data_IF_498281272086
#
_entry.id   IF_498281272086
#
_cell.length_a   1.000
_cell.length_b   1.000
_cell.length_c   1.000
_cell.angle_alpha   90.00
_cell.angle_beta   90.00
_cell.angle_gamma   90.00
#
_symmetry.space_group_name_H-M   'P 1'
#
loop_
_entity.id
_entity.type
_entity.pdbx_description
1 polymer ?
#
# COMPACT_ATOMS: atom_id res chain seq x y z
N UNK A 1 26.88 -65.49 -16.67
CA UNK A 1 27.38 -64.68 -16.61
C UNK A 1 28.06 -63.70 -15.84
N UNK A 2 29.34 -63.94 -15.24
CA UNK A 2 30.78 -63.71 -16.24
C UNK A 2 31.06 -62.49 -15.75
N UNK A 3 31.56 -61.99 -14.69
CA UNK A 3 32.86 -61.87 -14.03
C UNK A 3 33.59 -60.56 -14.05
N UNK A 4 34.05 -60.09 -13.25
CA UNK A 4 35.14 -58.76 -12.96
C UNK A 4 36.27 -58.86 -13.77
N UNK A 5 36.85 -57.85 -14.44
CA UNK A 5 38.49 -57.72 -14.37
C UNK A 5 38.58 -56.15 -14.30
N UNK A 6 39.91 -55.96 -13.64
CA UNK A 6 40.23 -54.22 -13.70
C UNK A 6 40.93 -53.72 -14.74
N UNK A 7 41.60 -52.47 -14.44
CA UNK A 7 42.43 -51.62 -14.58
C UNK A 7 43.58 -52.08 -16.01
N UNK A 8 43.93 -51.17 -16.56
CA UNK A 8 45.54 -50.16 -17.09
C UNK A 8 45.06 -48.91 -17.25
N UNK A 9 46.07 -48.21 -17.22
CA UNK A 9 46.70 -46.53 -17.69
C UNK A 9 47.06 -47.01 -18.87
N UNK A 10 47.12 -45.45 -19.74
CA UNK A 10 47.33 -44.99 -20.80
C UNK A 10 47.51 -43.64 -21.12
N UNK A 11 48.61 -42.97 -20.52
CA UNK A 11 48.83 -41.46 -20.71
C UNK A 11 49.35 -41.52 -22.16
N UNK A 12 48.98 -40.21 -22.60
CA UNK A 12 49.89 -39.63 -23.66
C UNK A 12 49.25 -38.27 -23.89
N UNK A 13 50.30 -37.07 -24.23
CA UNK A 13 50.34 -35.93 -24.67
C UNK A 13 49.41 -34.86 -24.26
N UNK A 14 50.07 -33.43 -23.67
CA UNK A 14 49.87 -32.48 -23.80
C UNK A 14 49.60 -31.89 -25.13
N UNK A 15 48.68 -31.23 -25.65
CA UNK A 15 48.55 -30.67 -26.37
C UNK A 15 48.37 -28.82 -25.77
N UNK A 16 49.53 -28.65 -25.17
CA UNK A 16 49.42 -26.83 -25.38
C UNK A 16 48.28 -26.12 -26.25
N UNK A 17 47.21 -25.97 -25.88
CA UNK A 17 46.76 -24.43 -26.37
C UNK A 17 45.99 -23.97 -24.93
N UNK A 18 47.20 -22.64 -24.97
CA UNK A 18 46.61 -21.40 -24.44
C UNK A 18 45.64 -20.56 -24.65
N UNK A 19 44.32 -21.25 -24.24
CA UNK A 19 43.43 -20.26 -24.36
C UNK A 19 43.81 -19.02 -23.44
N UNK A 20 43.56 -18.02 -24.53
CA UNK A 20 43.96 -16.65 -23.34
C UNK A 20 42.47 -16.44 -22.23
N UNK A 21 43.25 -16.48 -21.37
CA UNK A 21 42.13 -15.98 -20.24
C UNK A 21 41.43 -14.57 -20.36
N UNK A 22 40.59 -14.72 -21.47
CA UNK A 22 40.35 -13.47 -21.80
C UNK A 22 39.05 -12.82 -20.10
N UNK A 23 40.31 -12.12 -19.79
CA UNK A 23 39.95 -11.23 -18.68
C UNK A 23 38.37 -10.56 -18.98
N UNK A 24 37.17 -11.23 -18.11
CA UNK A 24 36.10 -10.50 -18.19
C UNK A 24 36.18 -9.52 -17.45
N UNK A 25 36.31 -8.66 -18.44
CA UNK A 25 36.17 -6.82 -17.79
C UNK A 25 34.75 -6.85 -16.92
N UNK A 26 34.87 -6.50 -16.07
CA UNK A 26 34.18 -6.38 -14.65
C UNK A 26 33.36 -5.10 -15.65
N UNK A 27 32.02 -5.24 -15.96
CA UNK A 27 31.39 -3.63 -16.54
C UNK A 27 31.57 -3.07 -14.83
N UNK A 28 31.84 -1.62 -15.27
CA UNK A 28 31.29 -0.64 -13.78
C UNK A 28 30.28 -0.99 -13.25
N UNK A 29 30.12 -1.04 -11.88
CA UNK A 29 29.02 -1.31 -11.00
C UNK A 29 28.33 -0.18 -11.49
N UNK A 30 26.88 -0.14 -11.95
CA UNK A 30 25.90 1.10 -12.64
C UNK A 30 25.96 1.31 -10.59
N UNK A 31 26.52 3.06 -11.53
CA UNK A 31 26.38 4.07 -10.26
C UNK A 31 25.13 3.67 -9.12
N UNK A 32 25.60 3.41 -8.29
CA UNK A 32 25.01 3.63 -6.98
C UNK A 32 23.79 5.07 -7.08
N UNK A 33 22.28 4.50 -7.13
CA UNK A 33 21.42 5.82 -7.65
C UNK A 33 21.46 6.92 -6.71
N UNK A 34 21.66 8.11 -6.87
CA UNK A 34 22.17 9.46 -6.46
C UNK A 34 20.96 9.24 -5.13
N UNK A 35 21.20 9.25 -3.85
CA UNK A 35 20.50 9.67 -2.38
C UNK A 35 19.63 11.10 -3.53
N UNK A 36 18.84 11.33 -3.46
CA UNK A 36 18.07 12.28 -3.95
C UNK A 36 17.38 12.86 -2.40
N UNK A 37 17.03 13.78 -2.25
CA UNK A 37 16.72 14.96 -0.96
C UNK A 37 14.89 14.37 -1.11
N UNK A 38 14.39 14.14 -0.17
CA UNK A 38 12.89 13.97 0.79
C UNK A 38 11.74 15.03 -0.38
N UNK A 39 12.70 16.16 -0.41
CA UNK A 39 12.22 17.16 -1.03
C UNK A 39 11.85 17.26 -2.33
N UNK A 40 13.00 16.40 -2.82
CA UNK A 40 13.38 16.34 -4.68
C UNK A 40 12.77 15.12 -4.87
N UNK A 41 12.49 14.02 -3.64
CA UNK A 41 11.77 12.59 -3.93
C UNK A 41 10.21 13.02 -4.09
N UNK A 42 9.49 13.80 -3.12
CA UNK A 42 8.30 14.50 -3.39
C UNK A 42 7.87 15.27 -4.46
N UNK A 43 8.80 15.87 -5.27
CA UNK A 43 8.72 16.60 -6.75
C UNK A 43 8.63 15.75 -7.33
N UNK A 44 9.47 14.69 -7.80
CA UNK A 44 9.08 14.13 -8.76
C UNK A 44 8.08 12.95 -8.50
N UNK A 45 7.49 13.05 -7.29
CA UNK A 45 6.06 11.84 -7.05
C UNK A 45 5.23 13.08 -7.40
N UNK A 46 5.26 14.01 -7.39
CA UNK A 46 4.20 14.97 -7.20
C UNK A 46 3.77 15.16 -9.17
N UNK A 47 5.16 15.51 -9.56
CA UNK A 47 4.86 15.17 -11.08
C UNK A 47 4.21 14.21 -11.72
N UNK A 48 4.47 13.04 -11.27
CA UNK A 48 4.12 11.70 -11.79
C UNK A 48 2.52 11.71 -10.72
N UNK A 49 2.29 12.24 -9.79
CA UNK A 49 0.91 12.16 -9.43
C UNK A 49 -0.57 12.49 -9.86
N UNK A 50 0.37 14.11 -10.99
CA UNK A 50 -0.64 15.29 -11.17
C UNK A 50 -0.54 14.46 -12.81
N UNK A 51 -0.06 14.27 -13.64
CA UNK A 51 0.27 13.28 -14.60
C UNK A 51 -1.02 12.34 -14.67
N UNK A 52 -1.22 11.45 -13.57
CA UNK A 52 -2.30 10.50 -13.11
C UNK A 52 -3.66 10.72 -12.81
N UNK A 53 -3.83 11.89 -11.86
CA UNK A 53 -5.38 12.57 -11.60
C UNK A 53 -5.32 13.52 -12.15
N UNK A 54 -4.82 14.27 -13.40
CA UNK A 54 -5.12 15.15 -13.94
C UNK A 54 -5.33 16.43 -13.16
N UNK A 55 -4.03 16.93 -12.23
CA UNK A 55 -4.39 18.42 -11.29
C UNK A 55 -2.96 18.86 -11.73
N UNK A 56 -2.74 20.04 -11.65
CA UNK A 56 -1.25 20.91 -11.56
C UNK A 56 -0.29 20.29 -10.88
N UNK A 57 0.54 20.42 -10.96
CA UNK A 57 1.81 19.71 -10.22
C UNK A 57 1.83 20.36 -8.92
N UNK A 58 1.93 21.52 -8.44
CA UNK A 58 2.30 22.39 -7.35
C UNK A 58 0.49 21.55 -6.40
N UNK A 59 -0.54 21.79 -6.93
CA UNK A 59 -1.64 21.08 -6.36
C UNK A 59 -1.33 19.42 -5.92
N UNK A 60 -0.66 18.75 -6.69
CA UNK A 60 -0.20 17.20 -6.12
C UNK A 60 0.85 17.31 -5.19
N UNK A 61 1.91 18.28 -5.62
CA UNK A 61 2.89 18.05 -4.48
C UNK A 61 2.38 18.62 -3.23
N UNK A 62 1.68 19.88 -2.93
CA UNK A 62 1.24 20.10 -1.55
C UNK A 62 0.14 19.07 -1.05
N UNK A 63 -0.74 18.78 -1.53
CA UNK A 63 -1.50 17.29 -1.38
C UNK A 63 -0.84 16.46 -1.04
N UNK A 64 0.13 15.77 -1.38
CA UNK A 64 1.09 14.33 -0.90
C UNK A 64 1.68 15.56 0.06
N UNK A 65 2.40 16.04 0.45
CA UNK A 65 2.95 16.69 1.68
C UNK A 65 2.05 17.40 2.75
N UNK A 66 0.47 17.47 2.45
CA UNK A 66 -0.13 17.49 3.62
C UNK A 66 -0.72 16.10 3.96
N UNK A 67 -0.47 15.19 3.27
CA UNK A 67 -0.63 13.58 3.07
C UNK A 67 0.20 12.80 3.96
N UNK A 68 1.38 13.29 4.10
CA UNK A 68 2.99 12.88 4.93
C UNK A 68 2.91 13.21 6.33
N UNK A 69 2.39 15.12 6.46
CA UNK A 69 2.20 15.31 7.36
C UNK A 69 1.12 15.16 8.31
N UNK A 70 -0.10 14.62 7.66
CA UNK A 70 -1.04 14.09 8.29
C UNK A 70 -1.08 13.30 9.21
N UNK A 71 -0.19 12.31 9.23
CA UNK A 71 -0.14 11.01 9.53
C UNK A 71 -0.42 11.03 11.42
N UNK A 72 0.75 11.72 11.97
CA UNK A 72 0.28 12.64 13.39
C UNK A 72 -1.22 12.43 13.61
N UNK A 73 -1.68 13.78 12.94
CA UNK A 73 -3.13 14.15 13.18
C UNK A 73 -3.96 12.54 13.32
N UNK A 74 -3.58 12.37 12.21
CA UNK A 74 -4.82 10.91 12.35
C UNK A 74 -5.04 10.09 13.41
N UNK A 75 -3.46 9.39 13.27
CA UNK A 75 -3.18 8.44 15.01
C UNK A 75 -3.72 9.30 16.20
N UNK A 76 -3.58 10.51 16.43
CA UNK A 76 -4.38 11.18 17.47
C UNK A 76 -6.20 11.33 17.29
N UNK A 77 -6.70 11.42 16.23
CA UNK A 77 -7.62 11.03 16.30
C UNK A 77 -8.20 10.00 16.51
N UNK A 78 -7.45 9.01 15.88
CA UNK A 78 -7.84 7.19 16.05
C UNK A 78 -7.48 7.32 17.56
N UNK A 79 -6.83 7.76 18.36
CA UNK A 79 -6.56 7.26 19.66
C UNK A 79 -7.95 7.92 20.25
N UNK A 80 -8.28 9.42 20.00
CA UNK A 80 -9.68 9.82 20.48
C UNK A 80 -10.38 9.65 20.48
N UNK A 81 -10.98 8.24 19.90
CA UNK A 81 -11.82 8.22 19.35
C UNK A 81 -12.13 6.64 19.33
N UNK A 82 -11.16 5.69 19.56
CA UNK A 82 -11.18 4.84 19.45
C UNK A 82 -12.22 3.98 19.90
N UNK A 83 -13.14 4.40 21.26
CA UNK A 83 -14.68 3.73 21.62
C UNK A 83 -15.35 3.63 20.31
N UNK A 84 -15.33 4.50 19.35
CA UNK A 84 -16.78 5.27 18.27
C UNK A 84 -15.97 4.69 16.90
N UNK A 85 -15.23 4.44 16.41
CA UNK A 85 -14.03 4.81 15.74
C UNK A 85 -14.47 3.95 14.57
N UNK A 86 -15.17 4.06 13.03
CA UNK A 86 -15.33 3.05 11.66
C UNK A 86 -14.35 3.61 10.69
N UNK A 87 -13.63 4.27 10.74
CA UNK A 87 -12.76 4.87 10.00
C UNK A 87 -12.62 6.39 9.22
N UNK A 88 -11.31 6.85 9.57
CA UNK A 88 -10.61 7.47 9.02
C UNK A 88 -10.10 7.70 7.75
N UNK A 89 -10.54 8.97 6.85
CA UNK A 89 -10.14 9.21 5.19
C UNK A 89 -9.92 10.42 4.86
N UNK A 90 -8.34 10.82 4.08
CA UNK A 90 -7.94 11.58 3.69
C UNK A 90 -9.02 12.11 2.11
N UNK A 91 -9.34 13.24 2.40
CA UNK A 91 -10.53 13.92 1.26
C UNK A 91 -9.63 14.49 0.41
N UNK A 92 -8.98 14.51 -0.99
CA UNK A 92 -8.26 14.82 -1.33
C UNK A 92 -9.09 16.49 -2.62
N UNK A 93 -10.56 16.02 -2.98
CA UNK A 93 -10.82 17.10 -3.70
C UNK A 93 -12.65 17.42 -2.68
N UNK A 94 -13.19 18.46 -2.56
CA UNK A 94 -12.54 19.79 -3.94
C UNK A 94 -11.25 20.44 -2.97
N UNK A 95 -10.75 20.05 -1.50
CA UNK A 95 -10.28 20.66 -1.21
C UNK A 95 -9.55 19.32 0.01
N UNK A 96 -8.06 19.48 0.32
CA UNK A 96 -7.89 18.23 1.46
C UNK A 96 -8.15 18.12 2.66
N UNK A 97 -8.48 17.12 3.24
CA UNK A 97 -9.36 17.33 4.48
C UNK A 97 -8.95 15.60 4.87
N UNK A 98 -10.00 15.64 6.09
CA UNK A 98 -9.89 14.66 7.01
C UNK A 98 -11.47 13.94 7.13
N UNK A 99 -11.68 13.15 7.12
CA UNK A 99 -12.86 12.70 7.94
C UNK A 99 -12.99 11.83 8.36
N UNK A 100 -13.58 11.93 9.60
CA UNK A 100 -13.52 10.66 10.47
C UNK A 100 -14.91 10.04 10.87
N UNK A 101 -14.89 9.12 10.99
CA UNK A 101 -16.70 8.20 10.88
C UNK A 101 -16.70 7.89 11.89
N UNK A 102 -17.53 7.93 12.87
CA UNK A 102 -17.89 7.38 13.92
C UNK A 102 -19.07 6.40 14.47
N UNK A 103 -19.58 5.74 14.73
CA UNK A 103 -20.65 5.05 15.51
C UNK A 103 -21.75 5.61 16.30
N UNK A 104 -22.79 5.47 16.52
CA UNK A 104 -23.64 5.97 17.41
C UNK A 104 -24.01 7.47 16.99
N UNK A 105 -25.46 7.86 17.33
CA UNK A 105 -26.31 9.26 16.63
C UNK A 105 -25.23 10.33 17.45
N UNK A 106 -24.55 10.20 18.34
CA UNK A 106 -24.32 11.74 19.19
C UNK A 106 -23.39 12.47 18.48
N UNK A 107 -23.61 13.97 17.94
CA UNK A 107 -22.81 14.73 17.15
C UNK A 107 -21.79 14.73 17.51
N UNK A 108 -20.59 15.35 17.11
CA UNK A 108 -18.67 15.79 17.50
C UNK A 108 -19.13 16.94 16.18
N UNK A 109 -18.69 18.02 17.06
CA UNK A 109 -18.34 19.49 15.83
C UNK A 109 -17.12 19.21 14.81
N UNK A 110 -17.14 19.87 14.16
CA UNK A 110 -15.82 19.49 13.11
C UNK A 110 -15.21 20.90 13.84
N UNK A 111 -14.31 20.59 13.52
CA UNK A 111 -12.56 21.24 13.91
C UNK A 111 -11.54 21.24 12.76
N UNK A 112 -10.72 21.64 12.90
CA UNK A 112 -9.75 22.26 11.84
C UNK A 112 -8.26 21.63 12.90
N UNK A 113 -7.65 20.91 11.96
CA UNK A 113 -6.12 20.86 11.91
C UNK A 113 -5.17 21.45 11.59
N UNK A 114 -4.14 21.94 12.27
CA UNK A 114 -2.49 22.73 11.48
C UNK A 114 -1.95 21.56 11.02
N UNK A 115 -1.36 21.39 9.94
CA UNK A 115 -1.33 20.28 9.03
C UNK A 115 0.23 20.82 8.45
N UNK A 116 1.44 21.04 7.83
CA UNK A 116 2.45 21.66 6.93
C UNK A 116 2.21 23.38 7.26
N UNK A 117 1.88 23.99 7.97
CA UNK A 117 1.20 25.49 8.32
C UNK A 117 0.01 25.37 7.79
N UNK A 118 -0.79 24.55 7.17
CA UNK A 118 -2.19 25.19 6.24
C UNK A 118 -3.62 24.44 7.43
N UNK A 119 -4.40 25.26 7.45
CA UNK A 119 -5.44 24.62 8.24
C UNK A 119 -6.33 23.48 7.34
N UNK A 120 -6.56 22.75 7.78
CA UNK A 120 -6.75 21.11 7.38
C UNK A 120 -8.19 20.92 8.10
N UNK A 121 -9.77 20.71 7.45
CA UNK A 121 -11.02 20.67 7.82
C UNK A 121 -10.44 19.32 8.19
N UNK A 122 -11.58 18.85 10.27
CA UNK A 122 -11.56 17.81 10.32
C UNK A 122 -13.21 17.54 10.22
N UNK A 123 -13.58 16.65 10.04
CA UNK A 123 -15.14 16.62 9.23
C UNK A 123 -15.61 15.20 9.94
N UNK A 124 -16.78 15.41 11.04
CA UNK A 124 -17.01 14.22 11.81
C UNK A 124 -18.68 13.81 10.71
N UNK A 125 -18.68 12.39 11.05
CA UNK A 125 -19.46 11.52 10.61
C UNK A 125 -19.92 10.56 11.30
N UNK A 126 -21.22 10.90 12.21
CA UNK A 126 -21.57 9.96 13.53
C UNK A 126 -22.82 9.18 12.02
N UNK A 127 -23.26 7.99 13.07
CA UNK A 127 -24.26 6.85 12.73
C UNK A 127 -24.01 5.80 12.01
N UNK A 128 -22.29 5.66 12.05
CA UNK A 128 -21.75 4.34 11.05
C UNK A 128 -22.25 3.16 11.92
N UNK A 129 -22.56 1.44 11.33
CA UNK A 129 -22.83 0.93 11.64
C UNK A 129 -22.66 -0.54 12.37
N UNK A 130 -21.15 0.13 12.40
CA UNK A 130 -20.45 -0.98 13.39
C UNK A 130 -18.56 0.41 13.68
N UNK A 131 -18.09 -0.08 14.69
CA UNK A 131 -16.60 0.17 14.49
C UNK A 131 -15.37 -0.25 14.04
N UNK A 132 -14.57 0.22 13.44
CA UNK A 132 -13.87 -0.31 12.66
C UNK A 132 -13.08 -1.84 13.25
N UNK A 133 -12.69 -1.82 14.71
CA UNK A 133 -12.29 -3.01 15.03
C UNK A 133 -12.95 -4.53 14.78
N UNK A 134 -14.68 -4.21 15.46
CA UNK A 134 -15.81 -5.11 15.22
C UNK A 134 -15.82 -5.42 13.85
N UNK A 135 -15.76 -4.71 12.44
CA UNK A 135 -15.54 -5.07 11.42
C UNK A 135 -14.23 -5.70 10.84
N UNK A 136 -13.42 -5.39 11.38
CA UNK A 136 -11.99 -6.32 11.53
C UNK A 136 -12.15 -7.72 12.01
N UNK A 137 -12.79 -8.03 12.63
CA UNK A 137 -13.09 -9.11 13.91
C UNK A 137 -14.38 -9.98 12.80
N UNK A 138 -15.30 -9.22 12.46
CA UNK A 138 -16.31 -9.59 11.40
C UNK A 138 -15.89 -10.33 10.04
N UNK A 139 -14.74 -10.01 9.81
CA UNK A 139 -13.92 -10.57 8.53
C UNK A 139 -12.76 -11.76 8.78
N UNK A 140 -12.25 -11.44 10.39
CA UNK A 140 -11.92 -12.53 10.78
C UNK A 140 -12.78 -13.91 10.81
N UNK A 141 -13.94 -13.85 11.81
CA UNK A 141 -14.94 -14.69 11.66
C UNK A 141 -15.58 -15.22 10.47
N UNK A 142 -16.13 -14.31 9.62
CA UNK A 142 -16.64 -14.98 8.69
C UNK A 142 -16.25 -15.12 7.54
N UNK A 143 -14.82 -14.94 6.83
CA UNK A 143 -13.97 -14.71 5.78
C UNK A 143 -14.10 -16.19 4.99
N UNK A 144 -13.79 -17.40 5.70
CA UNK A 144 -14.12 -18.50 5.56
C UNK A 144 -15.77 -19.40 4.87
N UNK A 145 -16.63 -18.44 5.03
CA UNK A 145 -18.19 -19.03 5.38
C UNK A 145 -18.27 -17.99 3.88
N UNK A 146 -17.59 -16.90 4.01
CA UNK A 146 -18.04 -15.83 2.54
C UNK A 146 -17.29 -16.63 1.60
N UNK A 147 -16.05 -17.00 1.93
CA UNK A 147 -15.43 -17.26 0.43
C UNK A 147 -16.40 -19.09 0.07
N UNK A 148 -16.75 -19.53 0.98
CA UNK A 148 -17.13 -20.76 0.47
C UNK A 148 -18.62 -20.84 0.06
N UNK A 149 -19.06 -19.70 -0.15
CA UNK A 149 -19.99 -19.19 -0.60
C UNK A 149 -20.15 -19.02 -2.00
N UNK A 150 -18.70 -18.59 -2.65
CA UNK A 150 -18.63 -17.62 -3.90
C UNK A 150 -17.84 -18.57 -4.70
N UNK A 151 -18.29 -17.98 -6.01
CA UNK A 151 -17.40 -19.05 -7.24
C UNK A 151 -16.11 -19.12 -6.97
N UNK A 152 -15.62 -17.87 -7.02
CA UNK A 152 -14.39 -17.06 -6.79
C UNK A 152 -13.69 -16.65 -5.46
N UNK A 153 -12.92 -16.99 -4.89
CA UNK A 153 -12.10 -16.32 -3.22
C UNK A 153 -12.61 -14.97 -3.61
N UNK A 154 -13.17 -14.12 -2.78
CA UNK A 154 -12.94 -12.35 -2.68
C UNK A 154 -12.17 -12.15 -2.27
N UNK A 155 -11.63 -10.73 -2.57
CA UNK A 155 -11.12 -9.75 -1.61
C UNK A 155 -11.98 -9.70 -0.57
N UNK A 156 -11.54 -9.09 0.61
CA UNK A 156 -12.29 -8.44 1.55
C UNK A 156 -11.67 -7.88 2.92
N UNK A 157 -12.10 -6.58 2.63
CA UNK A 157 -11.76 -5.21 3.76
C UNK A 157 -12.42 -4.39 4.40
N UNK A 158 -11.83 -3.34 4.92
CA UNK A 158 -12.67 -2.00 4.95
C UNK A 158 -12.53 -1.05 4.62
N UNK A 159 -13.53 -0.55 3.50
CA UNK A 159 -13.14 1.07 3.24
C UNK A 159 -14.19 1.99 4.53
N UNK A 160 -12.30 2.82 5.05
CA UNK A 160 -12.57 3.85 5.87
C UNK A 160 -13.57 4.92 5.31
N UNK A 161 -13.28 5.26 4.16
CA UNK A 161 -13.90 6.49 3.54
C UNK A 161 -15.69 5.95 3.52
N UNK A 162 -16.29 4.87 3.87
CA UNK A 162 -17.71 4.74 4.16
C UNK A 162 -18.07 4.29 5.49
N UNK A 163 -16.82 3.43 6.18
CA UNK A 163 -17.07 2.75 7.41
C UNK A 163 -17.96 1.07 7.62
N UNK A 164 -17.25 0.54 6.16
CA UNK A 164 -18.18 -0.97 5.68
C UNK A 164 -17.39 -1.52 5.70
N UNK A 165 -17.88 -2.74 5.61
CA UNK A 165 -17.12 -3.75 5.55
C UNK A 165 -16.81 -4.19 3.81
N UNK A 166 -15.87 -4.79 3.16
CA UNK A 166 -16.21 -4.61 1.71
C UNK A 166 -15.74 -6.34 1.26
N UNK A 167 -16.60 -6.34 0.02
CA UNK A 167 -16.37 -7.87 -0.12
C UNK A 167 -16.08 -7.51 -2.01
N UNK A 168 -15.08 -7.70 -2.20
CA UNK A 168 -14.67 -7.55 -3.75
C UNK A 168 -14.76 -8.75 -5.13
N UNK A 169 -15.57 -9.42 -5.43
CA UNK A 169 -15.96 -10.69 -5.67
C UNK A 169 -15.88 -10.54 -7.39
N UNK A 170 -16.25 -11.49 -7.91
CA UNK A 170 -15.82 -11.74 -9.31
C UNK A 170 -17.46 -11.37 -10.04
N UNK A 171 -17.21 -11.21 -11.43
CA UNK A 171 -18.76 -10.55 -12.09
C UNK A 171 -19.33 -11.66 -12.54
N UNK A 172 -18.44 -13.08 -12.68
CA UNK A 172 -19.36 -14.03 -12.57
C UNK A 172 -20.04 -14.51 -11.12
N UNK A 173 -19.85 -13.90 -9.74
CA UNK A 173 -20.74 -14.94 -8.57
C UNK A 173 -21.84 -13.73 -8.62
N UNK A 174 -21.89 -12.43 -9.85
CA UNK A 174 -22.77 -11.35 -9.68
C UNK A 174 -23.68 -11.39 -10.63
N UNK A 175 -23.88 -12.15 -11.47
CA UNK A 175 -25.09 -12.70 -12.13
C UNK A 175 -25.50 -14.21 -12.12
N UNK A 176 -25.26 -14.54 -11.22
CA UNK A 176 -26.19 -15.62 -10.13
C UNK A 176 -27.58 -15.24 -9.85
#
# INVERSE_FOLDING_TARGET
MGWALWARFGAIAALAGSVPAAAQQFAPTPPMPATITEAAALAQDGAAVANHIGVPEDEAAQQLRLQQDSVATTDALATRFAGRLAGIALRHRPSFGIVVRLTGDEPVADESAMIDGAAVPVVFVTGAAARHVELVQAITAYQAAIRASLLIPPGLGVDQRTGELVAVVSTRDVAR
#
